data_IF_162508110749
#
_entry.id   IF_162508110749
#
_cell.length_a   1.000
_cell.length_b   1.000
_cell.length_c   1.000
_cell.angle_alpha   90.00
_cell.angle_beta   90.00
_cell.angle_gamma   90.00
#
_symmetry.space_group_name_H-M   'P 1'
#
loop_
_entity.id
_entity.type
_entity.pdbx_description
1 polymer ?
#
# COMPACT_ATOMS: atom_id res chain seq x y z
N UNK A 1 -32.58 3.48 -45.18
CA UNK A 1 -33.07 3.42 -44.26
C UNK A 1 -32.38 2.03 -42.88
N UNK A 2 -32.15 0.69 -43.62
CA UNK A 2 -31.73 -0.30 -43.40
C UNK A 2 -30.21 -0.33 -41.76
N UNK A 3 -29.14 0.48 -43.24
CA UNK A 3 -27.88 0.46 -42.63
C UNK A 3 -27.81 1.69 -41.12
N UNK A 4 -28.73 2.78 -41.39
CA UNK A 4 -28.08 3.78 -40.52
C UNK A 4 -28.89 3.01 -39.69
N UNK A 5 -30.27 2.45 -39.05
CA UNK A 5 -30.64 1.92 -38.03
C UNK A 5 -29.16 0.76 -37.45
N UNK A 6 -28.76 0.56 -38.05
CA UNK A 6 -27.53 -1.01 -37.89
C UNK A 6 -26.71 -0.29 -37.02
N UNK A 7 -25.94 1.11 -37.58
CA UNK A 7 -25.12 2.40 -37.08
C UNK A 7 -25.43 2.86 -35.91
N UNK A 8 -26.53 3.69 -36.07
CA UNK A 8 -26.81 3.86 -34.61
C UNK A 8 -27.53 2.61 -33.57
N UNK A 9 -28.09 1.18 -33.95
CA UNK A 9 -27.82 0.48 -33.04
C UNK A 9 -26.47 0.05 -32.47
N UNK A 10 -25.55 -0.19 -33.25
CA UNK A 10 -24.14 -0.30 -33.09
C UNK A 10 -23.33 1.03 -31.54
N UNK A 11 -23.70 1.95 -32.50
CA UNK A 11 -23.44 3.24 -31.46
C UNK A 11 -24.16 2.64 -29.98
N UNK A 12 -25.23 2.66 -30.20
CA UNK A 12 -26.42 2.46 -28.64
C UNK A 12 -25.11 1.40 -27.76
N UNK A 13 -25.02 0.55 -28.63
CA UNK A 13 -24.86 -0.82 -27.55
C UNK A 13 -23.45 -0.24 -27.08
N UNK A 14 -22.15 0.28 -27.98
CA UNK A 14 -20.94 0.52 -27.65
C UNK A 14 -21.17 1.34 -26.53
N UNK A 15 -21.98 2.94 -26.49
CA UNK A 15 -22.42 3.75 -25.50
C UNK A 15 -22.92 3.26 -24.31
N UNK A 16 -23.52 2.20 -24.35
CA UNK A 16 -24.46 1.32 -23.30
C UNK A 16 -22.57 0.20 -22.54
N UNK A 17 -22.03 -0.66 -23.37
CA UNK A 17 -20.90 -0.98 -22.31
C UNK A 17 -19.67 -0.55 -22.23
N UNK A 18 -19.38 1.50 -22.45
CA UNK A 18 -18.49 1.96 -21.82
C UNK A 18 -19.19 2.38 -20.63
N UNK A 19 -20.58 2.74 -20.38
CA UNK A 19 -21.52 3.05 -19.31
C UNK A 19 -21.47 2.52 -18.61
N UNK A 20 -21.48 0.83 -18.84
CA UNK A 20 -21.55 -0.07 -17.55
C UNK A 20 -20.12 -0.07 -17.12
N UNK A 21 -18.98 -0.13 -18.31
CA UNK A 21 -18.00 -0.35 -17.21
C UNK A 21 -17.43 0.84 -16.50
N UNK A 22 -17.79 2.17 -17.06
CA UNK A 22 -17.33 3.03 -16.50
C UNK A 22 -18.11 2.89 -14.77
N UNK A 23 -19.64 2.68 -14.93
CA UNK A 23 -20.53 2.06 -13.59
C UNK A 23 -19.68 0.99 -12.92
N UNK A 24 -19.61 0.33 -13.69
CA UNK A 24 -18.71 -1.29 -12.65
C UNK A 24 -17.41 -0.38 -11.78
N UNK A 25 -16.76 0.21 -12.55
CA UNK A 25 -15.41 0.71 -12.09
C UNK A 25 -15.68 2.01 -10.98
N UNK A 26 -16.11 2.54 -10.97
CA UNK A 26 -17.03 3.60 -9.82
C UNK A 26 -17.93 2.51 -8.36
N UNK A 27 -18.55 1.77 -8.87
CA UNK A 27 -18.53 0.94 -7.85
C UNK A 27 -17.97 0.39 -7.42
N UNK A 28 -16.13 -0.48 -8.15
CA UNK A 28 -15.27 -1.03 -7.06
C UNK A 28 -14.92 0.43 -6.24
N UNK A 29 -14.85 1.52 -6.34
CA UNK A 29 -13.83 2.40 -6.07
C UNK A 29 -15.03 3.26 -4.54
N UNK A 30 -16.26 3.43 -4.74
CA UNK A 30 -17.26 3.26 -3.64
C UNK A 30 -17.38 1.78 -2.43
N UNK A 31 -17.13 0.41 -3.15
CA UNK A 31 -17.10 -0.69 -2.07
C UNK A 31 -15.70 -0.54 -0.96
N UNK A 32 -14.74 0.09 -1.84
CA UNK A 32 -13.94 0.12 -1.04
C UNK A 32 -13.35 0.95 -0.01
N UNK A 33 -13.85 2.42 -0.54
CA UNK A 33 -14.06 3.28 0.32
C UNK A 33 -14.34 3.02 1.99
N UNK A 34 -14.83 2.67 1.95
CA UNK A 34 -15.73 2.34 3.39
C UNK A 34 -14.47 1.63 4.37
N UNK A 35 -13.93 0.73 3.24
CA UNK A 35 -12.86 -0.38 3.94
C UNK A 35 -11.57 0.16 3.98
N UNK A 36 -10.87 1.38 2.91
CA UNK A 36 -10.24 1.97 3.21
C UNK A 36 -10.24 3.34 4.16
N UNK A 37 -11.28 4.00 4.17
CA UNK A 37 -11.37 5.12 5.04
C UNK A 37 -10.51 6.47 4.79
N UNK A 38 -10.68 7.47 6.24
CA UNK A 38 -9.66 8.52 5.85
C UNK A 38 -7.98 7.78 6.14
N UNK A 39 -7.36 8.29 5.24
CA UNK A 39 -5.86 7.82 5.60
C UNK A 39 -5.36 8.64 6.89
N UNK A 40 -4.08 7.98 7.88
CA UNK A 40 -4.02 8.99 8.87
C UNK A 40 -3.17 10.36 8.20
N UNK A 41 -3.24 11.57 9.05
CA UNK A 41 -2.60 12.74 8.24
C UNK A 41 -1.09 12.48 8.90
N UNK A 42 -0.26 13.56 8.46
CA UNK A 42 1.01 13.70 9.05
C UNK A 42 1.07 14.13 9.95
N UNK A 43 1.78 13.71 11.41
CA UNK A 43 1.83 14.91 12.16
C UNK A 43 2.66 15.92 12.40
N UNK A 44 2.23 16.87 12.74
CA UNK A 44 3.80 18.06 13.40
C UNK A 44 5.17 17.56 13.50
N UNK A 45 5.38 16.48 14.57
CA UNK A 45 6.49 16.12 14.73
C UNK A 45 6.59 14.67 14.31
N UNK A 46 7.74 14.25 13.39
CA UNK A 46 8.01 13.07 13.19
C UNK A 46 8.25 12.41 13.85
N UNK A 47 9.52 12.53 14.93
CA UNK A 47 10.87 12.35 15.87
C UNK A 47 11.72 12.27 14.79
N UNK A 48 12.83 11.50 15.40
CA UNK A 48 14.00 11.37 14.59
C UNK A 48 14.14 10.27 13.22
N UNK A 49 14.77 10.93 12.75
CA UNK A 49 14.41 10.34 11.21
C UNK A 49 15.75 9.24 11.23
N UNK A 50 15.42 8.00 11.04
CA UNK A 50 15.80 7.09 11.30
C UNK A 50 16.52 6.73 9.28
N UNK A 51 15.90 6.29 8.71
CA UNK A 51 16.48 6.47 7.32
C UNK A 51 16.25 7.75 6.51
N UNK A 52 17.13 8.28 6.29
CA UNK A 52 17.36 9.10 5.01
C UNK A 52 15.94 8.61 3.57
N UNK A 53 15.85 10.36 3.31
CA UNK A 53 14.76 10.33 1.75
C UNK A 53 15.28 9.18 0.60
N UNK A 54 14.54 8.72 0.41
CA UNK A 54 14.99 7.71 -1.11
C UNK A 54 14.10 7.79 -2.42
N UNK A 55 14.71 8.44 -3.15
CA UNK A 55 13.55 8.73 -4.71
C UNK A 55 13.56 7.50 -5.12
N UNK A 56 12.14 7.51 -5.82
CA UNK A 56 11.64 6.19 -6.87
C UNK A 56 10.12 6.66 -7.27
N UNK A 57 9.58 5.39 -6.88
CA UNK A 57 7.80 5.48 -7.67
C UNK A 57 7.11 4.42 -6.85
N UNK A 58 6.60 5.05 -6.09
CA UNK A 58 4.99 4.53 -5.84
C UNK A 58 4.19 3.87 -6.63
N UNK A 59 4.29 2.57 -6.58
CA UNK A 59 3.76 1.51 -7.24
C UNK A 59 2.39 1.46 -7.41
N UNK A 60 1.74 1.88 -6.20
CA UNK A 60 0.28 1.78 -5.64
C UNK A 60 0.63 0.48 -4.29
N UNK A 61 -0.95 0.61 -3.84
CA UNK A 61 -1.48 0.05 -2.70
C UNK A 61 -2.18 -0.82 -3.45
N UNK A 62 -2.51 -2.33 -2.82
CA UNK A 62 -3.26 -3.54 -2.56
C UNK A 62 -3.82 -4.01 -1.27
N UNK A 63 -5.35 -4.16 -1.49
CA UNK A 63 -5.98 -5.14 -0.39
C UNK A 63 -4.55 -6.24 0.11
N UNK A 64 -4.25 -6.58 1.72
CA UNK A 64 -3.57 -7.67 1.89
C UNK A 64 -4.83 -8.89 1.80
N UNK A 65 -4.01 -10.27 1.86
CA UNK A 65 -2.75 -10.26 1.50
C UNK A 65 -2.73 -10.63 -0.15
N UNK A 66 -3.81 -10.04 -0.65
CA UNK A 66 -3.98 -10.20 -2.37
C UNK A 66 -3.23 -9.14 -2.98
N UNK A 67 -1.88 -9.70 -3.48
CA UNK A 67 -1.13 -8.55 -4.44
C UNK A 67 -1.71 -7.64 -5.96
N UNK A 68 -2.54 -8.67 -6.09
CA UNK A 68 -3.45 -8.28 -7.46
C UNK A 68 -4.60 -7.03 -7.27
N UNK A 69 -5.53 -7.11 -5.66
CA UNK A 69 -6.62 -6.27 -5.72
C UNK A 69 -6.04 -4.56 -5.30
N UNK A 70 -5.78 -4.57 -6.14
CA UNK A 70 -4.76 -2.90 -6.07
C UNK A 70 -6.55 -1.81 -5.67
N UNK A 71 -6.06 -1.52 -5.07
CA UNK A 71 -7.02 -0.19 -3.73
C UNK A 71 -6.94 0.54 -4.94
N UNK A 72 -8.60 1.18 -4.82
CA UNK A 72 -8.94 2.16 -6.14
C UNK A 72 -9.21 3.36 -5.73
N UNK A 73 -9.65 3.74 -4.62
CA UNK A 73 -10.17 4.70 -3.96
C UNK A 73 -8.75 5.37 -3.69
N UNK A 74 -9.35 7.08 -3.98
CA UNK A 74 -8.75 8.38 -4.02
C UNK A 74 -6.96 8.11 -4.97
N UNK A 75 -6.29 9.48 -4.36
CA UNK A 75 -5.19 9.01 -5.17
C UNK A 75 -4.40 7.68 -5.27
N UNK A 76 -4.76 6.56 -4.07
CA UNK A 76 -3.91 5.78 -3.93
C UNK A 76 -3.79 4.79 -4.83
N UNK A 77 -4.67 5.00 -5.88
CA UNK A 77 -4.72 3.86 -7.05
C UNK A 77 -3.66 4.09 -7.99
N UNK A 78 -3.07 6.02 -8.43
CA UNK A 78 -2.51 6.29 -9.23
C UNK A 78 -0.69 6.07 -8.25
N UNK A 79 -0.02 5.85 -9.73
CA UNK A 79 1.64 5.72 -9.36
C UNK A 79 2.12 7.32 -9.58
N UNK A 80 2.78 7.89 -8.55
CA UNK A 80 3.36 8.64 -8.82
C UNK A 80 4.83 8.58 -8.10
N UNK A 81 5.51 9.42 -8.74
CA UNK A 81 6.84 10.15 -8.17
C UNK A 81 6.83 10.60 -6.75
N UNK A 82 8.32 10.14 -5.98
CA UNK A 82 8.32 10.93 -4.91
C UNK A 82 9.46 10.20 -4.08
N UNK A 83 9.23 10.66 -3.12
CA UNK A 83 10.39 10.08 -1.43
C UNK A 83 9.62 9.55 -0.53
N UNK A 84 10.45 8.18 -0.14
CA UNK A 84 10.31 7.37 0.82
C UNK A 84 11.26 8.11 2.05
N UNK A 85 10.97 7.82 2.94
CA UNK A 85 11.57 8.42 4.29
C UNK A 85 11.14 7.73 5.69
N UNK A 86 12.52 7.15 6.41
CA UNK A 86 11.77 6.52 7.51
C UNK A 86 11.93 7.45 9.10
N UNK A 87 10.99 7.74 10.32
CA UNK A 87 11.06 8.01 11.20
C UNK A 87 10.66 7.34 12.04
N UNK A 88 10.94 7.93 13.94
CA UNK A 88 10.58 6.98 14.83
C UNK A 88 9.43 6.99 15.14
N UNK A 89 8.74 7.86 14.35
CA UNK A 89 6.82 8.13 14.45
C UNK A 89 6.69 7.11 13.33
N UNK A 90 7.12 6.59 12.23
CA UNK A 90 6.71 6.03 10.84
C UNK A 90 7.63 6.16 9.73
N UNK A 91 6.22 5.88 8.60
CA UNK A 91 7.33 6.24 7.35
C UNK A 91 5.94 7.10 6.90
N UNK A 92 6.89 8.17 6.36
CA UNK A 92 6.72 9.00 5.38
C UNK A 92 6.64 9.07 3.70
N UNK A 93 5.41 9.05 2.96
CA UNK A 93 5.81 9.03 1.71
C UNK A 93 4.94 9.86 0.86
N UNK A 94 5.89 10.76 0.58
CA UNK A 94 5.89 12.32 -0.50
C UNK A 94 5.59 11.80 -1.79
N UNK A 95 4.19 12.30 -2.29
CA UNK A 95 4.29 11.61 -3.66
C UNK A 95 4.20 12.93 -4.77
N UNK A 96 4.63 13.39 -5.67
CA UNK A 96 4.46 14.31 -6.65
C UNK A 96 2.85 14.04 -7.37
N UNK A 97 2.43 15.53 -7.13
CA UNK A 97 0.81 15.44 -7.73
C UNK A 97 0.02 14.66 -7.07
N UNK A 98 0.05 13.84 -6.07
CA UNK A 98 -0.90 12.94 -5.29
C UNK A 98 -0.60 13.68 -3.57
N UNK A 99 -1.56 12.86 -2.28
CA UNK A 99 -1.44 13.46 -1.13
C UNK A 99 -0.28 12.27 -0.87
N UNK A 100 0.59 13.22 0.02
CA UNK A 100 1.31 12.03 0.84
C UNK A 100 1.08 11.29 2.02
N UNK A 101 1.33 10.06 2.12
CA UNK A 101 0.81 8.89 3.04
C UNK A 101 1.76 8.62 3.95
N UNK A 102 1.08 9.11 5.29
CA UNK A 102 2.17 8.59 6.36
C UNK A 102 1.53 7.44 7.06
N UNK A 103 2.40 6.56 7.73
CA UNK A 103 2.19 5.46 8.06
C UNK A 103 2.80 5.31 9.31
N UNK A 104 1.69 5.41 10.32
CA UNK A 104 2.39 5.04 11.92
C UNK A 104 3.29 3.85 11.76
N UNK A 105 4.11 4.07 12.69
CA UNK A 105 5.30 3.00 13.10
C UNK A 105 4.41 1.85 13.81
N UNK A 106 3.00 2.45 14.73
CA UNK A 106 2.15 1.41 15.17
C UNK A 106 1.20 0.55 14.37
N UNK A 107 1.14 1.50 13.41
CA UNK A 107 0.45 0.40 12.17
C UNK A 107 1.01 -0.38 11.31
N UNK A 108 2.69 -0.56 11.22
CA UNK A 108 3.07 -1.34 10.42
C UNK A 108 3.27 -2.90 10.96
N UNK A 109 2.83 -3.76 10.17
CA UNK A 109 2.81 -4.88 9.99
C UNK A 109 4.28 -5.93 9.89
N UNK A 110 4.67 -5.60 8.45
CA UNK A 110 5.51 -5.67 7.98
C UNK A 110 6.46 -5.07 7.14
N UNK A 111 7.80 -4.75 6.87
CA UNK A 111 8.36 -4.05 5.88
C UNK A 111 9.43 -5.39 5.09
N UNK A 112 9.11 -5.27 3.66
CA UNK A 112 9.63 -6.66 2.62
C UNK A 112 10.02 -6.35 1.58
N UNK A 113 10.79 -7.32 0.68
CA UNK A 113 11.17 -6.81 -0.66
C UNK A 113 10.02 -7.67 -1.24
N UNK A 114 9.86 -7.60 -2.49
CA UNK A 114 8.71 -9.00 -3.52
C UNK A 114 9.23 -8.19 -4.87
N UNK A 115 9.18 -9.08 -5.37
CA UNK A 115 8.78 -9.41 -6.86
C UNK A 115 7.90 -8.49 -7.55
N UNK A 116 6.68 -8.32 -7.56
CA UNK A 116 6.05 -6.87 -7.60
C UNK A 116 4.78 -6.87 -6.86
N UNK A 117 3.96 -6.17 -6.88
CA UNK A 117 2.52 -5.08 -6.42
C UNK A 117 1.79 -4.97 -7.30
N UNK A 118 0.73 -4.98 -7.18
CA UNK A 118 -0.59 -4.00 -7.84
C UNK A 118 -0.35 -4.61 -9.03
N UNK A 119 -0.11 -6.21 -9.71
CA UNK A 119 -0.13 -6.18 -11.38
C UNK A 119 1.19 -6.26 -11.99
N UNK A 120 2.15 -5.53 -10.84
CA UNK A 120 3.32 -5.85 -12.05
C UNK A 120 4.69 -6.88 -11.07
N UNK A 121 5.01 -7.25 -11.81
CA UNK A 121 6.06 -8.21 -11.74
C UNK A 121 7.40 -7.66 -12.04
N UNK A 122 8.15 -7.65 -11.58
CA UNK A 122 9.68 -7.07 -11.53
C UNK A 122 10.90 -7.89 -11.41
N UNK A 123 11.69 -8.17 -11.64
CA UNK A 123 13.32 -8.51 -11.10
C UNK A 123 13.22 -9.14 -9.62
N UNK A 124 13.70 -9.83 -8.88
CA UNK A 124 13.57 -10.33 -7.88
C UNK A 124 14.24 -9.03 -6.73
N UNK A 125 13.75 -8.85 -5.90
CA UNK A 125 13.68 -7.74 -4.63
C UNK A 125 13.59 -6.36 -5.52
N UNK A 126 12.68 -6.01 -6.24
CA UNK A 126 12.32 -4.50 -7.08
C UNK A 126 11.63 -4.05 -6.44
N UNK A 127 10.80 -3.92 -5.52
CA UNK A 127 9.60 -3.48 -4.57
C UNK A 127 9.70 -3.74 -3.33
N UNK A 128 10.09 -2.37 -2.64
CA UNK A 128 9.97 -2.44 -1.19
C UNK A 128 8.15 -2.48 -1.06
N UNK A 129 7.98 -3.28 0.08
CA UNK A 129 6.61 -3.53 0.48
C UNK A 129 6.30 -3.12 1.85
N UNK A 130 5.60 -2.60 2.21
CA UNK A 130 5.22 -2.14 3.42
C UNK A 130 3.54 -2.68 3.89
N UNK A 131 3.14 -3.61 4.92
CA UNK A 131 2.25 -3.98 5.44
C UNK A 131 2.03 -2.86 6.11
N UNK A 132 0.64 -2.40 6.50
CA UNK A 132 0.34 -2.10 7.37
C UNK A 132 -1.21 -1.79 7.70
N UNK A 133 -1.58 -1.29 8.79
CA UNK A 133 -3.26 -1.48 9.14
C UNK A 133 -3.74 -0.65 9.09
N UNK A 134 -4.89 -0.15 8.21
CA UNK A 134 -5.54 1.43 8.38
C UNK A 134 -6.23 1.29 9.64
N UNK A 135 -6.65 2.51 9.74
CA UNK A 135 -7.56 3.18 11.11
C UNK A 135 -8.83 2.47 11.20
N UNK A 136 -8.89 2.03 9.83
CA UNK A 136 -10.19 0.96 9.77
C UNK A 136 -10.32 -0.57 10.24
N UNK A 137 -9.48 -0.72 10.22
CA UNK A 137 -8.62 -2.38 10.75
C UNK A 137 -8.13 -2.80 9.13
N UNK A 138 -8.51 -2.38 8.54
CA UNK A 138 -7.88 -3.43 7.01
C UNK A 138 -6.43 -3.29 6.80
N UNK A 139 -5.88 -4.23 6.74
CA UNK A 139 -4.34 -4.11 6.74
C UNK A 139 -4.38 -3.94 4.89
N UNK A 140 -3.66 -3.35 4.25
CA UNK A 140 -2.77 -2.80 3.08
C UNK A 140 -1.45 -3.13 2.54
N UNK A 141 -0.99 -3.52 1.38
CA UNK A 141 0.15 -3.57 1.39
C UNK A 141 0.62 -2.55 0.37
N UNK A 142 1.15 -1.54 0.68
CA UNK A 142 2.14 -0.30 -0.18
C UNK A 142 3.53 -0.25 -1.16
N UNK A 143 3.35 0.02 -2.06
CA UNK A 143 4.47 -0.57 -3.00
C UNK A 143 5.63 0.33 -3.17
N UNK A 144 6.70 0.74 -3.28
CA UNK A 144 7.79 1.41 -3.10
C UNK A 144 9.02 0.87 -4.15
N UNK A 145 9.20 1.30 -5.17
CA UNK A 145 10.29 0.93 -6.13
C UNK A 145 11.14 2.00 -6.04
N UNK A 146 12.32 2.05 -5.14
CA UNK A 146 13.44 2.90 -5.25
C UNK A 146 14.09 3.38 -6.48
N UNK A 147 14.87 4.40 -7.01
CA UNK A 147 15.86 4.15 -8.11
C UNK A 147 16.64 3.85 -7.70
N UNK A 148 17.33 3.52 -5.71
CA UNK A 148 18.45 3.16 -5.83
C UNK A 148 18.05 1.93 -4.81
N UNK A 149 18.48 1.02 -5.01
CA UNK A 149 17.99 -0.56 -4.44
C UNK A 149 18.47 -0.85 -3.37
N UNK A 150 20.05 -0.86 -3.20
CA UNK A 150 21.08 -0.91 -2.31
C UNK A 150 20.58 -0.35 -0.86
N UNK A 151 19.21 0.90 -0.64
CA UNK A 151 19.54 0.57 0.71
C UNK A 151 18.00 -0.04 1.31
N UNK A 152 17.66 -0.76 0.38
CA UNK A 152 16.48 -1.62 1.03
C UNK A 152 16.99 -2.79 2.35
N UNK A 153 18.39 -3.47 2.47
CA UNK A 153 18.27 -3.99 3.01
C UNK A 153 18.15 -3.01 4.95
N UNK A 154 18.11 -2.05 4.64
CA UNK A 154 18.49 -0.87 6.00
C UNK A 154 17.12 -1.10 6.53
N UNK A 155 15.98 -1.21 5.18
CA UNK A 155 14.23 -1.07 5.81
C UNK A 155 14.09 -2.82 6.48
N UNK A 156 14.13 -3.30 5.69
CA UNK A 156 14.11 -5.05 6.39
C UNK A 156 14.96 -5.44 7.78
N UNK A 157 15.86 -5.24 7.75
CA UNK A 157 16.66 -5.25 8.91
C UNK A 157 16.25 -4.38 9.97
N UNK A 158 15.76 -3.12 10.30
CA UNK A 158 15.01 -2.55 11.20
C UNK A 158 13.71 -3.48 11.58
N UNK A 159 13.06 -3.90 10.71
CA UNK A 159 11.20 -4.50 10.96
C UNK A 159 11.59 -6.21 11.58
N UNK A 160 12.76 -6.88 11.29
CA UNK A 160 13.16 -8.36 11.77
C UNK A 160 13.52 -7.90 13.63
N UNK A 161 14.22 -6.65 13.71
CA UNK A 161 14.75 -6.46 14.92
C UNK A 161 13.42 -6.21 15.98
N UNK A 162 12.33 -5.61 15.95
CA UNK A 162 11.04 -5.29 16.61
C UNK A 162 10.50 -6.64 16.66
N UNK A 163 10.25 -7.03 15.42
CA UNK A 163 10.08 -8.90 15.60
C UNK A 163 10.40 -9.83 16.45
N UNK A 164 11.60 -9.54 16.58
CA UNK A 164 12.58 -10.35 17.33
C UNK A 164 12.49 -9.87 18.89
N UNK A 165 12.32 -8.98 19.42
CA UNK A 165 12.16 -8.68 20.61
C UNK A 165 10.99 -9.08 21.16
N UNK A 166 9.43 -8.54 19.99
CA UNK A 166 8.33 -8.79 20.34
C UNK A 166 8.18 -10.19 20.70
N UNK A 167 8.97 -10.93 19.86
CA UNK A 167 8.82 -12.94 20.13
C UNK A 167 9.65 -12.61 21.29
N UNK A 168 10.43 -12.40 22.08
CA UNK A 168 11.58 -12.71 22.91
C UNK A 168 10.89 -12.06 24.62
N UNK A 169 9.54 -11.03 24.19
CA UNK A 169 8.40 -10.43 25.51
C UNK A 169 7.62 -11.70 25.77
N UNK A 170 7.18 -12.63 24.61
CA UNK A 170 5.82 -13.30 24.93
C UNK A 170 6.60 -14.63 25.09
N UNK A 171 7.61 -14.70 25.23
CA UNK A 171 8.57 -16.82 25.92
C UNK A 171 8.78 -16.80 27.01
N UNK A 172 8.18 -15.72 28.24
CA UNK A 172 8.73 -15.86 29.18
C UNK A 172 7.62 -16.01 30.90
N UNK A 173 6.42 -16.34 30.21
CA UNK A 173 5.11 -16.12 31.06
C UNK A 173 4.65 -17.78 31.24
N UNK A 174 5.53 -19.01 30.55
CA UNK A 174 4.89 -20.00 30.60
C UNK A 174 5.91 -21.03 31.23
N UNK A 175 6.64 -20.89 32.59
CA UNK A 175 7.43 -22.00 33.14
C UNK A 175 7.44 -21.65 34.30
N UNK A 176 6.33 -21.39 35.20
CA UNK A 176 6.44 -21.75 36.86
C UNK A 176 4.87 -22.24 37.42
N UNK A 177 4.63 -23.46 37.05
CA UNK A 177 3.37 -24.31 38.26
C UNK A 177 3.19 -25.47 37.79
N UNK A 178 3.94 -26.45 38.02
CA UNK A 178 3.59 -27.88 38.28
C UNK A 178 4.89 -28.22 38.96
N UNK A 179 4.72 -28.29 40.54
CA UNK A 179 5.46 -29.36 41.30
C UNK A 179 5.26 -28.85 42.83
N UNK A 180 4.42 -29.45 43.25
CA UNK A 180 3.68 -29.85 44.89
C UNK A 180 2.39 -30.52 44.86
#
# INVERSE_FOLDING_TARGET
>A
MERILWVVGCIAVWALLVFLMYRGWKGRARRQADRIGELPQVPADLGERLIAPSTGLYVGSTLAPSWQDRVAVGDLGYRATGEISRWTGGILLERDGASTIWIPEAAIRAVRTERGLAGKVMTKDGVLVIRWELPTGTEIDTGFRGDDKTVYPQWVRETDSDDTANAAGSGEVEQNGEDA
#
